data_IF_645758166873
#
_entry.id   IF_645758166873
#
_cell.length_a   1.000
_cell.length_b   1.000
_cell.length_c   1.000
_cell.angle_alpha   90.00
_cell.angle_beta   90.00
_cell.angle_gamma   90.00
#
_symmetry.space_group_name_H-M   'P 1'
#
loop_
_entity.id
_entity.type
_entity.pdbx_description
1 polymer ?
#
# COMPACT_ATOMS: atom_id res chain seq x y z
N UNK A 1 9.12 -6.58 -13.72
CA UNK A 1 9.00 -7.16 -15.95
C UNK A 1 8.54 -8.87 -15.87
N UNK A 2 9.18 -9.54 -14.56
CA UNK A 2 8.36 -10.91 -14.80
C UNK A 2 6.85 -11.36 -15.01
N UNK A 3 5.18 -10.29 -14.50
CA UNK A 3 4.49 -11.11 -15.17
C UNK A 3 4.07 -10.72 -16.73
N UNK A 4 4.66 -9.92 -17.73
CA UNK A 4 4.86 -9.74 -18.97
C UNK A 4 5.68 -10.48 -19.43
N UNK A 5 6.73 -10.79 -18.93
CA UNK A 5 7.39 -12.08 -19.59
C UNK A 5 6.79 -13.38 -19.29
N UNK A 6 5.97 -13.46 -18.39
CA UNK A 6 5.35 -14.74 -18.32
C UNK A 6 4.18 -15.03 -18.93
N UNK A 7 3.49 -13.60 -19.63
CA UNK A 7 2.47 -13.32 -20.90
C UNK A 7 3.42 -13.78 -21.98
N UNK A 8 4.37 -13.55 -22.53
CA UNK A 8 5.01 -13.53 -23.65
C UNK A 8 4.60 -12.48 -24.33
N UNK A 9 3.72 -11.50 -23.82
CA UNK A 9 3.62 -10.41 -24.51
C UNK A 9 2.79 -9.03 -23.68
N UNK A 10 3.60 -7.52 -23.76
CA UNK A 10 2.94 -7.01 -22.91
C UNK A 10 3.88 -5.45 -22.97
N UNK A 11 4.09 -4.53 -22.75
CA UNK A 11 3.74 -3.16 -23.14
C UNK A 11 4.58 -2.37 -21.59
N UNK A 12 5.29 -1.53 -21.19
CA UNK A 12 5.51 -1.16 -20.09
C UNK A 12 6.19 0.14 -20.77
N UNK A 13 5.28 1.41 -20.66
CA UNK A 13 5.53 2.83 -20.36
C UNK A 13 6.25 3.05 -19.47
N UNK A 14 7.57 3.95 -19.44
CA UNK A 14 7.88 4.52 -18.58
C UNK A 14 7.80 6.15 -18.85
N UNK A 15 6.83 6.58 -18.07
CA UNK A 15 7.03 8.33 -18.56
C UNK A 15 7.61 8.97 -17.06
N UNK A 16 8.93 9.78 -18.28
CA UNK A 16 9.84 10.66 -17.21
C UNK A 16 8.65 12.33 -16.36
N UNK A 17 9.56 12.42 -15.41
CA UNK A 17 8.91 13.55 -14.78
C UNK A 17 7.68 13.58 -14.15
N UNK A 18 7.56 12.12 -13.75
CA UNK A 18 5.90 11.99 -12.86
C UNK A 18 6.46 11.55 -11.19
N UNK A 19 7.76 11.68 -11.08
CA UNK A 19 8.41 11.41 -9.75
C UNK A 19 7.51 12.36 -8.57
N UNK A 20 7.37 11.91 -7.37
CA UNK A 20 6.58 12.56 -6.67
C UNK A 20 4.71 12.51 -6.70
N UNK A 21 4.34 11.85 -7.49
CA UNK A 21 3.16 12.19 -8.52
C UNK A 21 3.53 14.13 -9.30
N UNK A 22 4.18 13.77 -9.93
CA UNK A 22 4.11 15.22 -10.73
C UNK A 22 4.96 16.28 -10.48
N UNK A 23 5.61 16.40 -8.86
CA UNK A 23 6.20 17.19 -7.97
C UNK A 23 7.61 17.33 -8.24
N UNK A 24 8.15 16.27 -8.74
CA UNK A 24 9.66 16.36 -8.85
C UNK A 24 10.15 15.59 -7.08
N UNK A 25 11.40 14.81 -7.36
CA UNK A 25 12.38 13.82 -6.80
C UNK A 25 12.37 15.09 -5.29
N UNK A 26 12.73 16.27 -5.39
CA UNK A 26 12.92 17.36 -4.27
C UNK A 26 12.05 17.42 -3.38
N UNK A 27 10.96 17.86 -3.98
CA UNK A 27 9.47 17.99 -3.24
C UNK A 27 8.80 16.95 -2.80
N UNK A 28 9.22 15.46 -3.46
CA UNK A 28 8.64 14.69 -2.48
C UNK A 28 9.42 13.91 -1.39
N UNK A 29 11.05 14.56 -1.10
CA UNK A 29 11.74 14.56 -0.21
C UNK A 29 11.16 15.70 1.03
N UNK A 30 10.90 16.47 0.38
CA UNK A 30 9.94 17.53 1.90
C UNK A 30 9.13 16.89 1.82
N UNK A 31 7.95 16.39 1.65
CA UNK A 31 6.53 16.19 1.62
C UNK A 31 6.92 14.85 2.45
N UNK A 32 8.02 14.24 2.36
CA UNK A 32 8.63 13.06 3.61
C UNK A 32 8.93 13.44 4.79
N UNK A 33 9.52 14.62 5.15
CA UNK A 33 10.04 15.19 6.07
C UNK A 33 8.64 15.38 7.02
N UNK A 34 7.30 15.84 5.98
CA UNK A 34 6.46 16.20 6.76
C UNK A 34 5.62 14.40 7.29
N UNK A 35 5.27 14.08 7.03
CA UNK A 35 4.95 12.80 6.72
C UNK A 35 5.16 12.01 7.99
N UNK A 36 6.66 12.18 8.60
CA UNK A 36 7.26 11.99 9.31
C UNK A 36 7.10 12.40 10.29
N UNK A 37 6.61 13.77 10.42
CA UNK A 37 6.05 14.44 11.40
C UNK A 37 4.89 14.53 11.47
N UNK A 38 3.68 13.39 10.78
CA UNK A 38 2.75 12.80 11.29
C UNK A 38 1.29 13.08 10.01
N UNK A 39 1.43 14.24 8.91
CA UNK A 39 1.12 14.74 8.01
C UNK A 39 0.84 13.53 7.28
N UNK A 40 -0.19 13.09 6.56
CA UNK A 40 -0.54 12.69 5.64
C UNK A 40 -0.26 13.18 3.95
N UNK A 41 0.08 11.68 3.35
CA UNK A 41 1.01 12.63 1.92
C UNK A 41 -0.27 14.03 0.73
N UNK A 42 -1.33 13.79 1.29
CA UNK A 42 -2.52 15.32 0.98
C UNK A 42 -1.71 16.59 1.48
N UNK A 43 -2.03 16.23 2.89
CA UNK A 43 -1.51 17.40 3.66
C UNK A 43 0.14 17.80 3.55
N UNK A 44 0.76 17.01 3.62
CA UNK A 44 2.22 17.11 3.60
C UNK A 44 2.39 17.82 2.03
N UNK A 45 1.67 17.75 0.90
CA UNK A 45 1.57 18.51 -0.26
C UNK A 45 0.85 20.04 -0.79
N UNK A 46 -0.35 19.65 0.20
CA UNK A 46 -0.73 21.13 0.60
C UNK A 46 -0.16 22.26 1.17
N UNK A 47 0.44 21.69 2.69
CA UNK A 47 1.67 22.62 3.19
C UNK A 47 2.62 23.15 2.71
N UNK A 48 2.80 22.10 1.73
CA UNK A 48 4.07 22.58 0.61
C UNK A 48 3.98 23.78 -0.56
N UNK A 49 2.41 24.12 -0.61
CA UNK A 49 1.40 24.76 -1.54
C UNK A 49 1.82 23.81 -2.83
N UNK A 50 1.67 22.65 -2.94
CA UNK A 50 1.83 21.68 -3.94
C UNK A 50 0.13 21.07 -4.28
N UNK A 51 0.02 20.85 -5.23
CA UNK A 51 -0.84 19.76 -5.87
C UNK A 51 -1.01 18.32 -5.01
N UNK A 52 -1.67 17.76 -4.82
CA UNK A 52 -1.65 16.04 -4.51
C UNK A 52 -1.62 15.54 -6.01
N UNK A 53 -1.90 16.14 -6.97
CA UNK A 53 -1.36 14.55 -8.26
C UNK A 53 -1.54 15.87 -9.50
N UNK A 54 -0.52 15.72 -10.23
CA UNK A 54 0.08 16.61 -11.50
C UNK A 54 0.17 15.79 -12.68
N UNK A 55 -0.11 14.24 -12.45
CA UNK A 55 0.33 12.95 -13.36
C UNK A 55 -0.37 13.54 -14.53
N UNK A 56 -0.01 13.77 -15.98
CA UNK A 56 -0.84 13.48 -17.06
C UNK A 56 -0.24 12.27 -17.80
N UNK A 57 -1.33 11.37 -17.88
CA UNK A 57 -1.22 10.39 -18.91
C UNK A 57 -1.49 9.93 -19.92
N UNK A 58 -1.49 11.68 -20.82
CA UNK A 58 -1.99 11.83 -22.41
C UNK A 58 -0.86 11.81 -22.89
N UNK A 59 0.59 11.79 -22.70
CA UNK A 59 1.80 11.08 -23.69
C UNK A 59 1.68 9.48 -23.53
N UNK A 60 1.38 9.29 -22.53
CA UNK A 60 1.28 7.96 -22.06
C UNK A 60 0.25 7.00 -22.72
N UNK A 61 -0.79 7.44 -23.49
CA UNK A 61 -2.23 6.79 -24.04
C UNK A 61 -1.80 7.39 -25.69
N UNK A 62 -0.74 8.30 -26.28
CA UNK A 62 -0.17 8.59 -27.24
C UNK A 62 0.52 7.18 -27.96
N UNK A 63 2.15 7.22 -26.58
CA UNK A 63 2.76 6.13 -26.92
C UNK A 63 2.03 4.65 -27.42
N UNK A 64 1.11 4.28 -26.41
CA UNK A 64 0.76 2.72 -26.55
C UNK A 64 -0.67 2.53 -27.99
N UNK A 65 -1.01 3.93 -28.10
CA UNK A 65 -1.91 4.10 -29.86
C UNK A 65 -0.68 4.02 -30.85
N UNK A 66 -0.03 4.49 -30.62
CA UNK A 66 1.23 4.32 -32.03
C UNK A 66 1.85 3.12 -32.00
N UNK A 67 2.18 2.30 -31.05
CA UNK A 67 2.98 1.18 -30.84
C UNK A 67 1.55 0.29 -31.26
N UNK A 68 0.30 0.40 -31.76
CA UNK A 68 -0.74 -0.17 -32.05
C UNK A 68 -1.75 -0.58 -30.87
N UNK A 69 -1.41 -0.80 -29.74
CA UNK A 69 -2.61 -0.90 -28.74
C UNK A 69 -3.86 0.16 -28.86
N UNK A 70 -4.80 -0.87 -28.81
CA UNK A 70 -5.99 -0.44 -28.75
C UNK A 70 -6.85 -1.31 -27.85
N UNK A 71 -6.53 -2.36 -27.22
CA UNK A 71 -7.54 -3.06 -26.39
C UNK A 71 -6.46 -3.74 -25.19
N UNK A 72 -6.30 -3.61 -23.85
CA UNK A 72 -5.40 -3.82 -23.40
C UNK A 72 -6.25 -4.52 -22.01
N UNK A 73 -5.13 -4.93 -21.18
CA UNK A 73 -5.30 -5.19 -19.45
C UNK A 73 -4.34 -4.98 -18.85
N UNK A 74 -5.28 -3.45 -18.17
CA UNK A 74 -4.04 -2.48 -17.51
C UNK A 74 -3.39 -3.08 -16.15
N UNK A 75 -2.31 -3.19 -16.01
CA UNK A 75 -1.71 -3.94 -14.49
C UNK A 75 -1.96 -2.31 -13.88
N UNK A 76 -2.47 -2.41 -12.56
CA UNK A 76 -2.75 -1.12 -11.61
C UNK A 76 -3.45 -1.33 -10.54
N UNK A 77 -2.92 -0.51 -9.43
CA UNK A 77 -4.17 -0.57 -8.09
C UNK A 77 -5.09 0.63 -8.15
N UNK A 78 -4.99 1.66 -9.17
CA UNK A 78 -5.49 2.88 -8.79
C UNK A 78 -6.62 3.04 -9.81
N UNK A 79 -8.30 2.75 -9.39
CA UNK A 79 -8.90 2.86 -10.14
C UNK A 79 -9.31 4.03 -10.68
N UNK A 80 -9.44 5.34 -10.15
CA UNK A 80 -9.82 6.73 -10.66
C UNK A 80 -9.13 7.38 -11.64
N UNK A 81 -8.40 6.89 -12.56
CA UNK A 81 -7.73 7.39 -13.32
C UNK A 81 -7.68 7.07 -14.91
N UNK A 82 -8.72 6.28 -15.37
CA UNK A 82 -9.02 5.52 -16.47
C UNK A 82 -10.04 6.19 -17.34
N UNK A 83 -10.63 7.11 -16.49
CA UNK A 83 -11.59 8.24 -17.79
C UNK A 83 -11.03 8.94 -18.95
N UNK A 84 -9.58 8.94 -18.75
CA UNK A 84 -8.57 9.68 -19.96
C UNK A 84 -7.86 8.88 -20.97
N UNK A 85 -8.23 7.83 -20.68
CA UNK A 85 -7.59 6.92 -21.61
C UNK A 85 -8.59 6.28 -22.82
N UNK A 86 -10.06 6.11 -22.62
CA UNK A 86 -10.68 6.56 -23.78
C UNK A 86 -11.01 7.46 -25.35
N UNK A 87 -10.69 8.70 -24.58
CA UNK A 87 -10.43 9.82 -25.13
C UNK A 87 -9.12 9.55 -26.63
N UNK A 88 -8.30 8.42 -26.10
CA UNK A 88 -7.06 8.21 -27.05
C UNK A 88 -7.66 6.50 -27.64
N UNK A 89 -8.86 6.48 -27.69
CA UNK A 89 -9.19 5.09 -28.75
C UNK A 89 -9.03 3.63 -27.74
N UNK A 90 -8.46 4.01 -27.12
CA UNK A 90 -7.34 3.36 -26.09
C UNK A 90 -9.27 2.63 -24.92
N UNK A 91 -9.46 1.05 -25.04
CA UNK A 91 -10.06 0.26 -24.19
C UNK A 91 -9.33 -0.33 -23.09
N UNK A 92 -9.95 -0.40 -21.77
CA UNK A 92 -9.41 -1.61 -20.80
C UNK A 92 -10.18 -2.79 -20.48
N UNK A 93 -10.27 -3.54 -21.04
CA UNK A 93 -11.44 -4.57 -21.25
C UNK A 93 -10.72 -5.38 -20.00
N UNK A 94 -9.84 -5.49 -18.84
CA UNK A 94 -9.92 -5.76 -17.35
C UNK A 94 -8.85 -5.09 -17.20
N UNK A 95 -8.71 -5.48 -15.78
CA UNK A 95 -7.35 -4.95 -14.80
C UNK A 95 -6.92 -6.22 -14.29
N UNK A 96 -5.35 -6.11 -13.87
CA UNK A 96 -4.59 -7.10 -13.67
C UNK A 96 -4.11 -6.61 -11.94
N UNK A 97 -4.29 -6.84 -10.89
CA UNK A 97 -3.71 -6.12 -9.84
C UNK A 97 -2.16 -5.89 -9.71
N UNK A 98 -1.61 -5.20 -9.30
CA UNK A 98 0.17 -5.19 -9.11
C UNK A 98 0.12 -5.58 -7.67
N UNK A 99 0.27 -6.88 -7.07
CA UNK A 99 0.34 -7.34 -5.68
C UNK A 99 2.27 -7.24 -5.59
N UNK A 100 2.32 -6.10 -4.59
CA UNK A 100 3.55 -6.32 -3.35
C UNK A 100 2.78 -6.87 -2.25
N UNK A 101 4.74 -8.03 -2.04
CA UNK A 101 4.54 -8.45 -0.89
C UNK A 101 4.36 -7.73 0.26
N UNK A 102 3.45 -7.65 1.07
CA UNK A 102 3.75 -7.09 2.47
C UNK A 102 5.07 -7.27 3.18
N UNK A 103 5.84 -6.26 3.83
CA UNK A 103 6.87 -6.73 4.60
C UNK A 103 7.11 -6.18 5.89
N UNK A 104 7.81 -6.57 6.42
CA UNK A 104 7.69 -6.27 8.16
C UNK A 104 7.72 -4.20 8.15
N UNK A 105 8.52 -3.51 6.86
CA UNK A 105 8.96 -2.36 6.54
C UNK A 105 8.04 -1.37 6.24
N UNK A 106 6.99 -2.18 5.15
CA UNK A 106 6.21 -1.85 4.19
C UNK A 106 4.58 -1.93 4.70
N UNK A 107 4.53 -2.55 6.06
CA UNK A 107 2.71 -3.10 6.46
C UNK A 107 2.03 -1.86 6.44
N UNK A 108 2.81 -0.74 7.55
CA UNK A 108 2.09 0.55 8.03
C UNK A 108 1.72 1.10 6.78
N UNK A 109 2.83 1.54 5.88
CA UNK A 109 2.99 2.33 4.61
C UNK A 109 1.03 1.72 4.03
N UNK A 110 1.40 0.33 3.27
CA UNK A 110 0.75 -0.26 2.76
C UNK A 110 -1.10 -0.11 3.10
N UNK A 111 -1.16 -0.80 4.69
CA UNK A 111 -2.32 -0.53 5.08
C UNK A 111 -2.75 0.76 5.25
N UNK A 112 -2.24 2.20 5.75
CA UNK A 112 -2.57 3.49 4.95
C UNK A 112 -3.04 3.85 4.02
N UNK A 113 -2.59 3.36 2.73
CA UNK A 113 -2.99 3.06 1.33
C UNK A 113 -4.31 2.50 1.04
N UNK A 114 -4.29 1.30 1.91
CA UNK A 114 -5.56 0.74 1.58
C UNK A 114 -6.60 1.47 2.24
N UNK A 115 -6.62 1.45 3.29
CA UNK A 115 -7.83 2.26 4.38
C UNK A 115 -8.50 3.72 3.11
N UNK A 116 -7.09 4.54 3.18
CA UNK A 116 -7.53 5.76 2.91
C UNK A 116 -7.61 6.16 1.18
N UNK A 117 -6.94 5.15 0.66
CA UNK A 117 -6.76 5.66 -0.98
C UNK A 117 -7.57 4.32 -2.04
N UNK A 118 -8.09 3.91 -1.26
CA UNK A 118 -8.83 2.33 -1.73
C UNK A 118 -7.81 1.71 -2.54
N UNK A 119 -6.77 1.34 -2.47
CA UNK A 119 -6.12 0.22 -2.95
C UNK A 119 -6.21 -0.69 -2.61
N UNK A 120 -6.11 -1.95 -3.69
CA UNK A 120 -6.43 -3.35 -3.59
C UNK A 120 -5.16 -4.15 -3.39
N UNK A 121 -4.91 -4.91 -2.07
CA UNK A 121 -3.78 -5.89 -2.02
C UNK A 121 -4.14 -7.34 -1.37
N UNK A 122 -3.94 -8.17 -2.70
CA UNK A 122 -4.36 -9.40 -2.17
C UNK A 122 -3.09 -10.14 -1.27
N UNK A 123 -3.48 -10.68 -0.51
CA UNK A 123 -2.66 -11.65 0.59
C UNK A 123 -2.07 -12.72 -1.04
N UNK A 124 -1.07 -13.40 -1.30
CA UNK A 124 -0.59 -14.25 -1.92
C UNK A 124 -1.38 -15.44 -1.26
N UNK A 125 -1.44 -16.47 -1.23
CA UNK A 125 -1.86 -17.97 -0.70
C UNK A 125 -0.58 -18.49 -0.40
N UNK A 126 -0.14 -18.21 0.67
CA UNK A 126 0.82 -18.87 1.44
C UNK A 126 1.66 -18.44 2.05
N UNK A 127 1.77 -17.22 2.85
CA UNK A 127 1.80 -16.23 3.46
C UNK A 127 1.30 -16.46 5.51
N UNK A 128 1.83 -17.73 5.04
CA UNK A 128 2.09 -18.21 6.83
C UNK A 128 3.17 -18.01 7.48
N UNK A 129 2.66 -16.44 8.26
CA UNK A 129 3.80 -15.66 9.33
C UNK A 129 3.73 -16.46 10.18
N UNK A 130 5.05 -17.61 10.77
CA UNK A 130 5.76 -18.66 11.38
C UNK A 130 5.47 -17.89 12.42
N UNK A 131 5.03 -17.57 13.64
CA UNK A 131 5.01 -17.05 14.67
C UNK A 131 6.51 -17.33 15.56
N UNK A 132 7.32 -16.67 16.06
CA UNK A 132 8.72 -17.18 16.45
C UNK A 132 8.19 -17.18 18.21
N UNK A 133 7.91 -18.23 18.40
CA UNK A 133 7.74 -18.74 20.05
C UNK A 133 9.36 -19.14 20.50
N UNK A 134 10.29 -18.12 20.85
CA UNK A 134 11.36 -18.31 21.23
C UNK A 134 11.05 -18.77 22.96
N UNK A 135 11.52 -20.13 23.31
CA UNK A 135 11.58 -20.75 24.32
C UNK A 135 12.98 -20.03 24.95
N UNK A 136 13.09 -19.27 25.96
CA UNK A 136 14.74 -19.31 26.84
C UNK A 136 13.94 -18.90 28.38
N UNK A 137 14.88 -20.32 29.15
CA UNK A 137 14.64 -20.62 30.61
C UNK A 137 15.35 -19.44 31.56
N UNK A 138 14.46 -19.65 32.65
CA UNK A 138 16.07 -18.71 33.90
C UNK A 138 14.72 -19.17 35.38
N UNK A 139 15.29 -20.06 36.00
CA UNK A 139 14.99 -20.12 37.38
C UNK A 139 15.30 -18.69 38.24
N UNK A 140 14.55 -19.08 39.50
CA UNK A 140 15.17 -18.55 40.59
C UNK A 140 13.98 -18.47 41.73
N UNK A 141 14.04 -19.00 42.69
CA UNK A 141 13.48 -19.43 44.08
C UNK A 141 13.32 -18.35 45.14
N UNK A 142 12.56 -18.19 46.34
CA UNK A 142 12.37 -18.07 47.25
C UNK A 142 11.31 -17.05 47.44
N UNK A 143 10.25 -17.05 48.54
CA UNK A 143 10.32 -17.52 49.65
C UNK A 143 8.44 -17.69 50.11
N UNK A 144 7.96 -18.26 51.14
CA UNK A 144 6.98 -18.47 52.40
C UNK A 144 6.71 -17.74 53.18
N UNK A 145 5.18 -17.35 53.06
CA UNK A 145 4.79 -16.67 54.11
C UNK A 145 2.82 -16.83 54.06
N UNK A 146 2.54 -17.71 54.59
CA UNK A 146 0.94 -17.71 55.38
C UNK A 146 0.59 -16.23 55.91
N UNK A 147 -0.59 -15.99 55.64
CA UNK A 147 -1.54 -15.56 56.98
C UNK A 147 -2.66 -15.74 56.45
N UNK A 148 -3.47 -16.33 57.18
CA UNK A 148 -4.78 -16.51 57.24
C UNK A 148 -5.62 -15.50 57.72
N UNK A 149 -7.09 -15.42 56.97
CA UNK A 149 -8.68 -15.65 57.31
C UNK A 149 -9.42 -15.39 55.99
N UNK A 150 -10.57 -15.29 56.40
CA UNK A 150 -11.84 -16.07 56.84
C UNK A 150 -12.87 -15.09 56.53
N UNK A 151 -14.02 -16.41 56.21
CA UNK A 151 -15.39 -15.77 56.16
C UNK A 151 -15.80 -15.46 54.48
N UNK A 152 -16.66 -16.43 54.21
CA UNK A 152 -18.30 -16.92 54.89
C UNK A 152 -18.88 -15.82 53.36
N UNK A 153 -19.19 -16.49 52.31
CA UNK A 153 -20.66 -16.61 51.79
C UNK A 153 -21.42 -15.59 50.97
N UNK A 154 -22.23 -16.42 49.96
CA UNK A 154 -23.10 -15.71 49.01
C UNK A 154 -24.70 -16.03 49.70
N UNK A 155 -25.41 -15.38 49.71
CA UNK A 155 -26.85 -15.79 48.20
C UNK A 155 -27.64 -14.11 47.91
N UNK A 156 -27.95 -14.58 46.63
CA UNK A 156 -28.69 -13.85 45.19
C UNK A 156 -29.99 -13.19 45.27
N UNK A 157 -29.80 -11.84 45.33
CA UNK A 157 -31.50 -11.46 44.98
C UNK A 157 -31.99 -10.64 43.97
N UNK A 158 -32.22 -11.29 43.26
CA UNK A 158 -33.39 -10.98 41.83
C UNK A 158 -32.85 -10.08 40.70
#
# INVERSE_FOLDING_TARGET
>A
MTMLEKKGRGVVVYLRGHEGRGIGLGHKLRAYNLQDDGRDTVEANLELGLPADSREYGIGAQILRDLGVRTMRLMTNNPAKYTGLKGYGLSVVGRVPLLTPITNENRRYMETKRLKMGHVYGTRPGDHTSGSHTTDAGMKEAEDQTDSAGGEEQPPVV
#
